data_IF_056054328227
#
_entry.id   IF_056054328227
#
_cell.length_a   1.000
_cell.length_b   1.000
_cell.length_c   1.000
_cell.angle_alpha   90.00
_cell.angle_beta   90.00
_cell.angle_gamma   90.00
#
_symmetry.space_group_name_H-M   'P 1'
#
loop_
_entity.id
_entity.type
_entity.pdbx_description
1 polymer ?
#
# COMPACT_ATOMS: atom_id res chain seq x y z
N UNK A 1 2.63 9.62 -11.38
CA UNK A 1 3.05 8.40 -11.32
C UNK A 1 3.08 7.41 -10.02
N UNK A 2 2.33 8.74 -9.11
CA UNK A 2 1.65 8.11 -7.46
C UNK A 2 1.24 6.47 -7.20
N UNK A 3 0.49 5.84 -8.49
CA UNK A 3 -0.38 4.84 -7.99
C UNK A 3 0.81 3.94 -8.47
N UNK A 4 1.87 3.85 -9.21
CA UNK A 4 2.51 2.91 -9.77
C UNK A 4 3.66 2.92 -8.00
N UNK A 5 4.09 4.09 -7.25
CA UNK A 5 4.51 4.11 -6.05
C UNK A 5 3.79 3.61 -5.15
N UNK A 6 2.73 3.83 -5.03
CA UNK A 6 1.60 3.19 -3.88
C UNK A 6 1.49 2.00 -4.26
N UNK A 7 1.32 1.08 -5.43
CA UNK A 7 1.34 -0.32 -5.84
C UNK A 7 2.61 -0.42 -5.17
N UNK A 8 4.23 -0.17 -5.29
CA UNK A 8 5.16 -0.59 -4.81
C UNK A 8 5.10 -0.78 -3.75
N UNK A 9 5.12 0.28 -2.91
CA UNK A 9 5.42 0.83 -1.41
C UNK A 9 4.51 -0.31 -0.59
N UNK A 10 2.72 -0.66 -0.87
CA UNK A 10 1.87 -1.84 -0.49
C UNK A 10 2.51 -3.02 -0.80
N UNK A 11 2.88 -3.44 -1.82
CA UNK A 11 3.41 -4.58 -2.50
C UNK A 11 4.61 -4.88 -1.48
N UNK A 12 6.09 -4.18 -1.15
CA UNK A 12 7.16 -4.64 -0.91
C UNK A 12 7.12 -4.18 0.53
N UNK A 13 6.18 -3.42 1.34
CA UNK A 13 6.25 -3.23 2.72
C UNK A 13 5.20 -3.60 3.58
N UNK A 14 5.53 -4.55 4.39
CA UNK A 14 4.40 -5.08 5.48
C UNK A 14 3.81 -3.65 6.08
N UNK A 15 4.74 -2.71 6.79
CA UNK A 15 4.25 -1.74 7.37
C UNK A 15 3.51 -0.52 7.25
N UNK A 16 3.55 -0.66 5.99
CA UNK A 16 2.11 0.17 5.23
C UNK A 16 1.29 -0.41 4.83
N UNK A 17 1.18 -1.71 4.57
CA UNK A 17 0.19 -2.41 4.52
C UNK A 17 -0.68 -2.30 5.80
N UNK A 18 0.14 -2.90 7.10
CA UNK A 18 -0.49 -2.33 8.16
C UNK A 18 -0.99 -0.97 9.06
N UNK A 19 -0.30 -0.23 8.26
CA UNK A 19 -0.87 1.37 8.44
C UNK A 19 -2.13 1.26 7.72
N UNK A 20 -2.31 1.50 6.46
CA UNK A 20 -3.13 1.49 5.62
C UNK A 20 -4.35 0.63 5.91
N UNK A 21 -4.01 -0.71 6.38
CA UNK A 21 -5.37 -1.26 7.05
C UNK A 21 -6.06 -1.03 8.54
N UNK A 22 -5.01 0.18 9.48
CA UNK A 22 -5.50 0.04 10.58
C UNK A 22 -5.92 1.96 10.60
N UNK A 23 -5.65 2.10 9.19
CA UNK A 23 -5.66 3.93 8.97
C UNK A 23 -5.19 4.61 10.01
N UNK A 24 -3.65 4.43 10.09
CA UNK A 24 -2.71 4.81 10.88
C UNK A 24 -1.99 6.07 9.84
N UNK A 25 -2.66 6.77 8.90
CA UNK A 25 -1.78 7.60 7.88
C UNK A 25 -0.78 8.38 8.33
N UNK A 26 -0.76 8.76 9.68
CA UNK A 26 -0.15 9.70 10.54
C UNK A 26 1.48 9.20 10.56
N UNK A 27 1.84 7.33 10.82
CA UNK A 27 2.77 6.80 10.61
C UNK A 27 3.61 6.90 9.05
N UNK A 28 2.34 7.04 7.93
CA UNK A 28 2.77 7.63 6.98
C UNK A 28 3.87 8.71 6.01
N UNK A 29 3.74 9.72 7.20
CA UNK A 29 4.32 10.94 7.46
C UNK A 29 5.58 11.22 7.68
N UNK A 30 6.17 9.99 8.68
CA UNK A 30 7.44 9.83 8.79
C UNK A 30 8.27 8.86 7.82
N UNK A 31 7.50 8.21 6.70
CA UNK A 31 8.10 7.46 6.02
C UNK A 31 8.65 7.88 4.40
N UNK A 32 10.23 7.97 4.54
CA UNK A 32 10.45 8.48 3.24
C UNK A 32 10.33 7.83 2.02
N UNK A 33 9.62 6.68 2.02
CA UNK A 33 9.37 5.77 0.61
C UNK A 33 7.91 6.36 0.18
N UNK A 34 6.91 6.64 0.78
CA UNK A 34 6.11 6.55 0.85
C UNK A 34 5.05 7.49 1.87
N UNK A 35 4.40 9.01 1.54
CA UNK A 35 4.18 10.01 2.34
C UNK A 35 2.35 10.25 2.11
N UNK A 36 1.72 10.46 3.22
CA UNK A 36 0.57 10.73 3.11
C UNK A 36 0.30 11.90 1.77
N UNK A 37 0.75 12.46 1.31
CA UNK A 37 0.65 13.47 0.39
C UNK A 37 0.59 12.29 -0.88
N UNK A 38 1.37 11.82 -1.24
CA UNK A 38 1.36 10.61 -2.29
C UNK A 38 0.31 9.34 -2.58
N UNK A 39 -0.36 9.14 -1.15
CA UNK A 39 -1.64 8.70 -0.95
C UNK A 39 -2.63 9.30 -1.04
N UNK A 40 -2.69 10.86 -0.98
CA UNK A 40 -3.77 11.68 -1.32
C UNK A 40 -3.87 12.17 -2.92
N UNK A 41 -2.47 12.19 -3.80
CA UNK A 41 -2.49 12.12 -5.07
C UNK A 41 -2.92 10.74 -6.15
N UNK A 42 -3.16 10.01 -4.87
CA UNK A 42 -3.70 8.58 -5.77
C UNK A 42 -5.43 8.78 -5.89
N UNK A 43 -6.13 8.40 -7.05
CA UNK A 43 -7.45 8.65 -6.66
C UNK A 43 -8.07 7.61 -5.76
N UNK A 44 -9.28 7.97 -5.29
CA UNK A 44 -9.83 6.83 -4.36
C UNK A 44 -10.30 5.32 -5.04
N UNK A 45 -10.69 5.37 -6.77
CA UNK A 45 -11.16 3.92 -6.97
C UNK A 45 -9.38 3.27 -7.03
N UNK A 46 -8.03 3.47 -6.81
CA UNK A 46 -6.75 3.10 -7.22
C UNK A 46 -6.93 2.86 -5.34
N UNK A 47 -6.98 3.80 -4.11
CA UNK A 47 -7.08 3.26 -2.98
C UNK A 47 -7.59 2.03 -2.35
N UNK A 48 -8.71 1.75 -2.88
CA UNK A 48 -9.16 0.49 -2.39
C UNK A 48 -8.76 -0.78 -3.59
N UNK A 49 -8.78 -0.32 -4.65
CA UNK A 49 -8.55 -1.28 -6.15
C UNK A 49 -7.33 -1.92 -5.56
N UNK A 50 -6.16 -1.68 -5.55
CA UNK A 50 -5.02 -1.45 -5.11
C UNK A 50 -4.43 -3.00 -3.98
N UNK A 51 -4.60 -2.74 -2.53
CA UNK A 51 -5.12 -3.48 -1.35
C UNK A 51 -5.87 -4.75 -1.75
N UNK A 52 -6.99 -4.74 -2.97
CA UNK A 52 -7.62 -5.31 -2.71
C UNK A 52 -6.74 -6.98 -4.24
N UNK A 53 -6.12 -6.10 -5.17
CA UNK A 53 -5.67 -6.77 -6.25
C UNK A 53 -4.20 -7.38 -5.55
N UNK A 54 -3.72 -6.93 -4.87
CA UNK A 54 -2.53 -7.13 -3.97
C UNK A 54 -2.92 -8.12 -3.33
N UNK A 55 -3.87 -8.62 -2.30
CA UNK A 55 -4.17 -9.30 -1.76
C UNK A 55 -4.50 -10.54 -2.74
N UNK A 56 -5.67 -10.49 -3.92
CA UNK A 56 -6.06 -11.59 -4.76
C UNK A 56 -4.75 -12.31 -5.03
N UNK A 57 -4.27 -11.06 -6.06
CA UNK A 57 -3.14 -11.74 -6.94
C UNK A 57 -1.63 -12.25 -6.07
N UNK A 58 -1.30 -10.92 -4.78
CA UNK A 58 0.09 -11.88 -4.28
C UNK A 58 -0.24 -12.16 -2.80
N UNK A 59 -1.38 -13.52 -2.77
CA UNK A 59 -1.42 -14.17 -1.71
C UNK A 59 -0.21 -14.82 -0.87
N UNK A 60 -0.06 -14.82 -0.03
CA UNK A 60 1.69 -15.91 1.05
C UNK A 60 1.36 -16.83 0.34
N UNK A 61 1.13 -17.77 -0.44
CA UNK A 61 0.68 -19.00 -0.75
C UNK A 61 1.96 -19.45 -1.63
N UNK A 62 3.04 -18.56 -1.61
CA UNK A 62 4.45 -18.85 -2.23
C UNK A 62 5.03 -19.76 -1.34
N UNK A 63 5.04 -19.95 -0.21
CA UNK A 63 6.06 -20.47 1.35
C UNK A 63 5.60 -21.72 1.33
N UNK A 64 4.14 -22.20 1.04
CA UNK A 64 3.75 -23.99 0.90
C UNK A 64 4.95 -24.72 0.06
N UNK A 65 5.86 -24.75 -0.10
CA UNK A 65 6.98 -26.46 -0.75
C UNK A 65 7.52 -27.09 0.39
#
# INVERSE_FOLDING_TARGET
>A
MAIKIYFKAYASSNQIRSILENGYFTDLATNPIFSTRDYRAVPEKYRALIPKYIKDYVSLNQFVA
#
